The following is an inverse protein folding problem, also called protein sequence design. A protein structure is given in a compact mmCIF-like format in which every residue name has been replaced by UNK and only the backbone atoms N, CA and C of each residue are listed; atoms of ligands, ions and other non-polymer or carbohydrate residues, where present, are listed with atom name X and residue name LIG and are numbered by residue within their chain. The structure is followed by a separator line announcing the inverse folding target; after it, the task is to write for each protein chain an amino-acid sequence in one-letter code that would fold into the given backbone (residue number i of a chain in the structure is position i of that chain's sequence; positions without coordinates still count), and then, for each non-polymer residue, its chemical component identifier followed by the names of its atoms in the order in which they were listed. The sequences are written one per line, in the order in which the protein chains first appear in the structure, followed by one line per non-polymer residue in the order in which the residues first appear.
data_IF_397367650843
#
_entry.id   IF_397367650843
#
_cell.length_a   1.000
_cell.length_b   1.000
_cell.length_c   1.000
_cell.angle_alpha   90.00
_cell.angle_beta   90.00
_cell.angle_gamma   90.00
#
_symmetry.space_group_name_H-M   'P 1'
#
loop_
_entity.id
_entity.type
_entity.pdbx_description
1 polymer ?
#
# COMPACT_ATOMS: atom_id res chain seq x y z
N UNK A 1 -4.42 -10.83 1.45
CA UNK A 1 -4.77 -11.62 1.23
C UNK A 1 -6.46 -12.41 1.16
N UNK A 2 -6.72 -12.42 2.63
CA UNK A 2 -7.35 -13.26 2.83
C UNK A 2 -9.00 -12.84 2.82
N UNK A 3 -9.14 -11.56 2.92
CA UNK A 3 -10.18 -10.78 2.47
C UNK A 3 -10.87 -10.69 0.81
N UNK A 4 -10.06 -10.71 0.15
CA UNK A 4 -9.89 -11.19 -1.37
C UNK A 4 -10.45 -12.20 -1.29
N UNK A 5 -9.51 -13.43 -1.16
CA UNK A 5 -10.10 -14.70 -0.86
C UNK A 5 -11.27 -15.21 -0.54
N UNK A 6 -11.62 -14.83 0.76
CA UNK A 6 -13.27 -15.01 1.39
C UNK A 6 -13.92 -14.31 0.77
N UNK A 7 -13.86 -12.99 0.06
CA UNK A 7 -14.91 -12.51 -1.24
C UNK A 7 -15.20 -13.44 -2.12
N UNK A 8 -14.54 -13.59 -2.81
CA UNK A 8 -14.10 -14.58 -3.79
C UNK A 8 -14.98 -15.96 -3.67
N UNK A 9 -14.64 -16.45 -2.47
CA UNK A 9 -14.88 -18.10 -2.26
C UNK A 9 -16.81 -17.82 -1.65
N UNK A 10 -17.16 -16.56 -1.13
CA UNK A 10 -18.72 -16.44 -1.14
C UNK A 10 -19.36 -16.19 -2.76
N UNK A 11 -18.78 -15.29 -3.40
CA UNK A 11 -18.85 -15.27 -4.85
C UNK A 11 -19.13 -16.87 -5.11
N UNK A 12 -18.42 -17.53 -5.65
CA UNK A 12 -18.06 -18.55 -5.92
C UNK A 12 -19.22 -20.04 -5.72
N UNK A 13 -19.18 -19.79 -4.00
CA UNK A 13 -20.35 -20.35 -3.18
C UNK A 13 -21.97 -19.98 -3.05
N UNK A 14 -22.10 -18.96 -4.05
CA UNK A 14 -23.14 -18.11 -4.52
C UNK A 14 -24.09 -17.74 -3.12
N UNK A 15 -23.29 -17.04 -1.66
CA UNK A 15 -23.90 -16.83 -1.08
C UNK A 15 -23.42 -15.12 -0.80
N UNK A 16 -22.86 -14.42 -1.60
CA UNK A 16 -22.37 -13.14 -1.68
C UNK A 16 -23.54 -12.65 -1.82
N UNK A 17 -24.11 -11.28 -1.02
CA UNK A 17 -25.04 -10.15 -0.92
C UNK A 17 -24.77 -9.56 -1.99
N UNK A 18 -26.14 -8.69 -2.26
CA UNK A 18 -25.62 -7.59 -3.77
C UNK A 18 -24.64 -6.14 -2.77
N UNK A 19 -25.41 -5.93 -1.45
CA UNK A 19 -24.26 -5.19 -0.60
C UNK A 19 -22.76 -5.38 -1.19
N UNK A 20 -22.39 -6.92 -0.94
CA UNK A 20 -21.23 -6.93 -0.88
C UNK A 20 -20.32 -7.04 -2.56
N UNK A 21 -21.52 -7.42 -3.10
CA UNK A 21 -20.74 -7.27 -4.60
C UNK A 21 -20.50 -5.70 -5.04
N UNK A 22 -21.42 -4.82 -4.74
CA UNK A 22 -21.31 -3.12 -4.92
C UNK A 22 -19.81 -2.69 -4.34
N UNK A 23 -19.60 -3.06 -2.72
CA UNK A 23 -18.42 -3.01 -2.50
C UNK A 23 -16.91 -3.50 -3.34
N UNK A 24 -17.60 -4.61 -3.97
CA UNK A 24 -16.36 -5.33 -4.11
C UNK A 24 -16.52 -4.40 -6.05
N UNK A 25 -17.25 -4.26 -6.47
CA UNK A 25 -17.32 -3.23 -8.22
C UNK A 25 -16.48 -2.06 -7.38
N UNK A 26 -17.27 -1.18 -6.25
CA UNK A 26 -16.59 -0.23 -5.63
C UNK A 26 -14.82 -0.10 -5.11
N UNK A 27 -14.98 -1.36 -4.70
CA UNK A 27 -13.15 -1.61 -4.31
C UNK A 27 -12.11 -1.88 -5.91
N UNK A 28 -12.91 -2.40 -7.09
CA UNK A 28 -12.29 -2.86 -8.42
C UNK A 28 -12.40 -1.28 -9.02
N UNK A 29 -13.03 -0.82 -9.09
CA UNK A 29 -12.86 0.40 -9.73
C UNK A 29 -11.77 1.75 -8.62
N UNK A 30 -11.57 1.69 -7.42
CA UNK A 30 -11.22 2.66 -6.72
C UNK A 30 -9.64 2.04 -6.61
N UNK A 31 -9.47 0.65 -6.90
CA UNK A 31 -8.12 0.17 -6.94
C UNK A 31 -7.33 -0.47 -5.63
N UNK A 32 -8.72 -0.57 -4.41
CA UNK A 32 -8.88 -1.03 -3.19
C UNK A 32 -8.87 -2.37 -3.35
N UNK A 33 -9.00 -2.98 -4.62
CA UNK A 33 -9.41 -4.33 -4.77
C UNK A 33 -7.90 -5.23 -4.32
N UNK A 34 -7.26 -4.98 -4.98
CA UNK A 34 -5.75 -5.56 -4.74
C UNK A 34 -5.08 -5.14 -3.36
N UNK A 35 -5.67 -4.05 -2.94
CA UNK A 35 -4.96 -3.47 -1.78
C UNK A 35 -5.44 -4.40 -0.25
N UNK A 36 -5.88 -5.81 -0.43
CA UNK A 36 -5.90 -6.53 0.75
C UNK A 36 -4.47 -6.99 1.46
N UNK A 37 -3.73 -5.73 2.52
CA UNK A 37 -2.67 -6.32 3.59
C UNK A 37 -1.98 -8.08 3.56
N UNK A 38 -0.51 -7.69 2.54
CA UNK A 38 0.21 -8.65 2.97
C UNK A 38 0.82 -7.86 4.59
N UNK A 39 1.07 -8.89 5.33
CA UNK A 39 2.14 -8.40 6.59
C UNK A 39 3.27 -7.64 6.07
N UNK A 40 3.84 -6.87 7.25
CA UNK A 40 4.86 -6.05 6.74
C UNK A 40 6.02 -6.62 6.24
N UNK A 41 6.37 -7.70 6.26
CA UNK A 41 7.57 -8.31 5.81
C UNK A 41 7.41 -9.03 4.37
N UNK A 42 6.19 -8.69 3.84
CA UNK A 42 5.68 -9.32 2.40
C UNK A 42 5.21 -8.13 1.48
N UNK A 43 4.91 -7.43 2.45
CA UNK A 43 4.10 -6.17 1.91
C UNK A 43 4.77 -5.70 0.10
N UNK A 44 4.42 -6.03 -0.71
CA UNK A 44 4.71 -5.39 -2.12
C UNK A 44 4.99 -3.88 -2.65
N UNK A 45 6.08 -3.08 -2.28
CA UNK A 45 6.05 -2.08 -2.56
C UNK A 45 5.06 -1.60 -3.76
N UNK A 46 4.40 -0.31 -3.23
CA UNK A 46 3.64 0.30 -4.79
C UNK A 46 4.59 0.85 -5.88
N UNK A 47 4.16 0.75 -7.22
CA UNK A 47 5.08 0.67 -8.32
C UNK A 47 5.30 2.24 -8.48
N UNK A 48 4.72 3.10 -8.31
CA UNK A 48 4.72 4.68 -8.03
C UNK A 48 5.94 5.14 -6.61
N UNK A 49 5.76 4.44 -5.84
CA UNK A 49 6.96 4.42 -4.53
C UNK A 49 8.16 4.07 -5.00
N UNK A 50 8.07 2.54 -5.85
CA UNK A 50 9.19 1.94 -5.95
C UNK A 50 10.28 3.28 -7.12
N UNK A 51 9.16 3.70 -8.09
CA UNK A 51 9.70 4.64 -9.09
C UNK A 51 10.89 5.49 -8.39
N UNK A 52 10.30 6.55 -7.57
CA UNK A 52 10.59 7.25 -6.81
C UNK A 52 11.42 7.53 -5.55
N UNK A 53 11.82 5.96 -5.54
CA UNK A 53 12.99 5.57 -4.66
C UNK A 53 13.82 4.99 -5.65
N UNK A 54 13.78 4.39 -6.95
CA UNK A 54 14.41 4.17 -7.89
C UNK A 54 15.38 5.46 -8.25
N UNK A 55 14.55 6.75 -8.45
CA UNK A 55 14.91 7.88 -8.79
C UNK A 55 16.31 8.99 -7.79
N UNK A 56 16.12 7.82 -6.08
CA UNK A 56 17.51 7.97 -5.18
C UNK A 56 17.39 6.80 -4.56
N UNK A 57 19.12 6.98 -5.16
CA UNK A 57 19.96 5.93 -4.53
C UNK A 57 20.09 5.74 -2.80
N UNK A 58 20.02 6.40 -2.50
CA UNK A 58 20.28 7.06 -1.02
C UNK A 58 18.95 6.64 -0.32
N UNK A 59 17.66 7.06 -0.72
CA UNK A 59 16.37 6.93 0.09
C UNK A 59 16.27 5.20 0.07
N UNK A 60 16.34 4.72 -1.50
CA UNK A 60 16.39 3.41 -1.88
C UNK A 60 17.28 2.55 -0.73
N UNK A 61 18.27 2.42 -0.94
CA UNK A 61 19.35 2.31 0.68
C UNK A 61 18.88 1.86 1.79
N UNK A 62 18.39 3.46 2.17
CA UNK A 62 17.87 3.51 3.44
C UNK A 62 16.42 2.61 3.83
N UNK A 63 15.33 2.78 2.67
CA UNK A 63 14.41 2.08 2.75
C UNK A 63 14.71 0.70 2.74
N UNK A 64 15.50 -0.25 2.33
CA UNK A 64 15.65 -1.52 2.13
C UNK A 64 16.19 -1.72 3.68
N UNK A 65 16.72 -0.99 4.65
CA UNK A 65 17.77 -0.69 5.92
C UNK A 65 16.04 -1.26 6.96
N UNK A 66 15.09 0.04 6.63
CA UNK A 66 13.92 -0.18 7.43
C UNK A 66 13.54 -1.41 7.94
N UNK A 67 13.50 -1.48 9.15
CA UNK A 67 12.37 -2.78 9.75
C UNK A 67 10.61 -2.94 9.44
N UNK A 68 10.23 -3.70 9.72
CA UNK A 68 8.76 -3.96 9.29
C UNK A 68 7.91 -2.92 9.73
N UNK A 69 8.44 -2.72 11.20
CA UNK A 69 7.15 -1.17 11.33
C UNK A 69 7.40 -0.20 11.30
N UNK A 70 8.34 0.25 10.10
CA UNK A 70 9.11 1.50 9.51
C UNK A 70 8.02 1.02 8.40
N UNK A 71 8.46 0.35 7.32
CA UNK A 71 7.78 -0.13 6.11
C UNK A 71 6.50 -0.18 6.06
N UNK A 72 6.01 -0.50 6.77
CA UNK A 72 4.26 -0.83 7.22
C UNK A 72 4.17 0.59 7.27
N UNK A 73 4.40 1.41 8.16
CA UNK A 73 4.14 2.75 8.39
C UNK A 73 4.05 3.24 7.04
N UNK A 74 4.92 3.46 6.00
CA UNK A 74 5.28 4.54 5.04
C UNK A 74 4.31 3.81 3.46
N UNK A 75 3.93 2.06 3.53
CA UNK A 75 2.96 1.71 2.77
C UNK A 75 1.22 2.20 3.40
N UNK A 76 1.38 2.35 4.60
CA UNK A 76 -0.32 2.16 5.13
C UNK A 76 -0.71 3.82 4.77
N UNK A 77 0.44 4.45 5.62
CA UNK A 77 0.20 6.20 5.18
C UNK A 77 -0.15 6.21 3.41
N UNK A 78 0.47 5.59 2.71
CA UNK A 78 0.33 5.88 1.02
C UNK A 78 -0.80 5.28 0.67
N UNK A 79 -1.55 4.16 0.85
CA UNK A 79 -2.83 3.24 1.04
C UNK A 79 -4.04 4.04 1.45
N UNK A 80 -3.94 4.90 2.42
CA UNK A 80 -4.93 5.83 3.16
C UNK A 80 -5.03 7.43 2.36
N UNK A 81 -4.65 7.33 1.36
CA UNK A 81 -4.31 8.78 0.77
C UNK A 81 -5.26 8.55 -0.30
N UNK A 82 -6.34 8.51 -0.41
CA UNK A 82 -7.52 8.80 -0.77
C UNK A 82 -7.60 9.72 -2.31
N UNK A 83 -6.63 10.56 -2.13
CA UNK A 83 -6.77 11.80 -3.07
C UNK A 83 -5.32 11.69 -3.69
N UNK A 84 -4.95 11.14 -5.17
CA UNK A 84 -4.14 11.41 -5.79
C UNK A 84 -2.38 12.31 -5.92
N UNK A 85 -3.15 13.49 -6.16
CA UNK A 85 -2.22 14.76 -5.16
C UNK A 85 -1.61 14.14 -3.76
N UNK A 86 -2.47 14.31 -3.27
CA UNK A 86 -1.59 13.58 -1.83
C UNK A 86 -1.08 12.71 -1.49
N UNK A 87 -0.86 11.26 -2.33
CA UNK A 87 -0.59 10.27 -2.61
C UNK A 87 0.77 10.78 -3.22
N UNK A 88 1.10 11.21 -4.19
CA UNK A 88 2.34 12.14 -4.77
C UNK A 88 3.12 13.20 -3.78
N UNK A 89 2.29 14.08 -2.90
CA UNK A 89 3.15 14.60 -2.03
C UNK A 89 3.60 13.64 -0.85
N UNK A 90 3.42 12.94 -0.35
CA UNK A 90 3.23 11.99 0.61
C UNK A 90 4.35 10.73 0.19
N UNK A 91 4.46 10.73 -0.84
CA UNK A 91 5.78 10.08 -1.71
C UNK A 91 7.09 10.31 -1.91
N UNK A 92 6.75 11.83 -2.43
CA UNK A 92 8.11 12.75 -2.58
C UNK A 92 8.92 12.74 -0.82
N UNK A 93 7.66 13.49 -0.07
CA UNK A 93 7.88 13.79 1.10
C UNK A 93 8.81 12.18 2.18
N UNK A 94 8.05 11.26 1.68
CA UNK A 94 9.00 10.10 2.06
C UNK A 94 10.20 9.54 1.94
N UNK A 95 10.33 10.03 0.28
CA UNK A 95 11.63 9.51 -0.32
C UNK A 95 12.91 10.76 0.47
N UNK A 96 12.16 11.95 0.40
CA UNK A 96 12.86 13.18 1.32
C UNK A 96 13.69 12.84 2.51
N UNK A 97 12.88 12.26 3.20
CA UNK A 97 12.51 11.99 5.00
C UNK A 97 13.60 10.78 4.59
N UNK A 98 13.30 9.40 3.92
CA UNK A 98 14.66 8.66 3.93
C UNK A 98 15.39 8.44 3.47
N UNK A 99 16.25 9.79 1.85
CA UNK A 99 17.15 10.48 1.59
C UNK A 99 18.27 11.02 2.79
N UNK A 100 17.27 11.24 4.06
CA UNK A 100 18.19 12.05 4.79
C UNK A 100 18.50 11.09 6.19
N UNK A 101 18.06 9.66 5.84
CA UNK A 101 18.15 8.49 6.96
C UNK A 101 17.47 8.64 8.63
N UNK A 102 16.18 9.29 7.91
CA UNK A 102 14.83 9.60 8.84
C UNK A 102 13.64 8.24 8.67
N UNK A 103 13.30 7.84 10.08
CA UNK A 103 12.65 7.22 9.51
C UNK A 103 11.10 7.50 10.80
N UNK A 104 10.28 7.03 10.62
CA UNK A 104 8.73 7.41 11.10
C UNK A 104 8.44 6.96 12.46
N UNK A 105 9.31 6.11 13.22
CA UNK A 105 9.21 5.57 14.66
C UNK A 105 10.94 5.43 14.73
N UNK A 106 11.04 5.97 16.24
CA UNK A 106 12.41 6.16 16.86
C UNK A 106 13.05 4.55 16.72
#
# INVERSE_FOLDING_TARGET
KVNREKALALVAAGRMRPAGLKEMERAQADGRWDAAYDPASTATVPPDLQAALDASPRAKAFFATLDGQNRYAVLFRLQTAKRAATRVKRIESFVAMLARGEKLYP
#
